data_IF_275548765354
#
_entry.id   IF_275548765354
#
_cell.length_a   1.000
_cell.length_b   1.000
_cell.length_c   1.000
_cell.angle_alpha   90.00
_cell.angle_beta   90.00
_cell.angle_gamma   90.00
#
_symmetry.space_group_name_H-M   'P 1'
#
loop_
_entity.id
_entity.type
_entity.pdbx_description
1 polymer ?
2 water ?
#
# COMPACT_ATOMS: atom_id res chain seq x y z
N UNK A 1 14.12 -7.74 -19.77
CA UNK A 1 13.92 -8.91 -18.88
C UNK A 1 14.44 -8.71 -17.46
N UNK A 2 15.32 -7.79 -17.14
CA UNK A 2 15.70 -7.58 -15.73
C UNK A 2 14.44 -7.20 -14.94
N UNK A 3 13.64 -6.27 -15.44
CA UNK A 3 12.39 -5.87 -14.80
C UNK A 3 11.41 -7.00 -14.61
N UNK A 4 11.31 -7.96 -15.55
CA UNK A 4 10.46 -9.11 -15.38
C UNK A 4 11.00 -10.03 -14.29
N UNK A 5 12.32 -10.25 -14.26
CA UNK A 5 12.90 -11.11 -13.23
C UNK A 5 12.73 -10.54 -11.83
N UNK A 6 12.96 -9.25 -11.69
CA UNK A 6 12.82 -8.64 -10.36
C UNK A 6 11.37 -8.64 -9.94
N UNK A 7 10.46 -8.25 -10.85
CA UNK A 7 9.03 -8.31 -10.52
C UNK A 7 8.57 -9.69 -10.11
N UNK A 8 8.97 -10.71 -10.86
CA UNK A 8 8.69 -12.10 -10.62
C UNK A 8 9.18 -12.60 -9.27
N UNK A 9 10.43 -12.26 -8.93
CA UNK A 9 10.95 -12.63 -7.62
C UNK A 9 10.17 -11.95 -6.49
N UNK A 10 9.86 -10.67 -6.71
CA UNK A 10 9.09 -9.95 -5.68
C UNK A 10 7.70 -10.53 -5.55
N UNK A 11 7.05 -10.89 -6.67
CA UNK A 11 5.68 -11.43 -6.58
C UNK A 11 5.63 -12.79 -5.92
N UNK A 12 6.69 -13.59 -6.04
CA UNK A 12 6.79 -14.89 -5.41
C UNK A 12 7.19 -14.81 -3.94
N UNK A 13 7.67 -13.65 -3.48
CA UNK A 13 8.14 -13.49 -2.12
C UNK A 13 9.54 -14.05 -1.92
N UNK A 14 10.30 -14.18 -3.00
CA UNK A 14 11.66 -14.71 -2.95
C UNK A 14 12.61 -13.59 -2.56
N UNK A 15 12.83 -13.45 -1.25
CA UNK A 15 13.71 -12.40 -0.74
C UNK A 15 15.16 -12.55 -1.17
N UNK A 16 15.64 -13.79 -1.19
CA UNK A 16 17.04 -14.00 -1.61
C UNK A 16 17.27 -13.62 -3.06
N UNK A 17 16.33 -13.94 -3.96
CA UNK A 17 16.45 -13.56 -5.36
C UNK A 17 16.37 -12.05 -5.53
N UNK A 18 15.47 -11.40 -4.79
CA UNK A 18 15.39 -9.95 -4.82
C UNK A 18 16.73 -9.37 -4.36
N UNK A 19 17.32 -9.87 -3.27
CA UNK A 19 18.63 -9.33 -2.87
C UNK A 19 19.73 -9.54 -3.90
N UNK A 20 19.75 -10.71 -4.50
CA UNK A 20 20.74 -11.05 -5.52
C UNK A 20 20.62 -10.07 -6.67
N UNK A 21 19.39 -9.78 -7.13
CA UNK A 21 19.21 -8.91 -8.28
C UNK A 21 19.61 -7.47 -7.96
N UNK A 22 19.22 -7.01 -6.77
CA UNK A 22 19.51 -5.64 -6.38
C UNK A 22 20.98 -5.40 -6.03
N UNK A 23 21.60 -6.36 -5.35
CA UNK A 23 22.91 -6.13 -4.76
C UNK A 23 24.07 -6.79 -5.50
N UNK A 24 23.78 -7.82 -6.27
CA UNK A 24 24.85 -8.42 -7.09
C UNK A 24 24.67 -8.00 -8.54
N UNK A 25 23.51 -8.13 -9.16
CA UNK A 25 23.40 -7.69 -10.55
C UNK A 25 23.25 -6.18 -10.65
N UNK A 26 22.81 -5.51 -9.60
CA UNK A 26 22.66 -4.08 -9.54
C UNK A 26 21.50 -3.60 -10.44
N UNK A 27 20.43 -4.40 -10.47
CA UNK A 27 19.21 -4.01 -11.21
C UNK A 27 18.62 -2.84 -10.43
N UNK A 28 18.13 -1.79 -11.08
CA UNK A 28 17.51 -0.67 -10.36
C UNK A 28 16.11 -1.11 -9.94
N UNK A 29 15.67 -0.76 -8.73
CA UNK A 29 14.37 -1.23 -8.24
C UNK A 29 13.21 -0.73 -9.06
N UNK A 30 13.32 0.35 -9.82
CA UNK A 30 12.21 0.79 -10.69
C UNK A 30 12.27 0.13 -12.08
N UNK A 31 13.07 -0.89 -12.36
CA UNK A 31 13.07 -1.55 -13.67
C UNK A 31 11.66 -2.04 -14.04
N UNK A 32 11.16 -1.67 -15.21
CA UNK A 32 9.78 -2.07 -15.55
C UNK A 32 9.63 -3.48 -16.08
N UNK A 33 8.60 -4.20 -15.65
CA UNK A 33 8.29 -5.51 -16.20
C UNK A 33 7.57 -5.26 -17.54
N UNK A 34 7.23 -6.33 -18.24
CA UNK A 34 6.64 -6.20 -19.58
C UNK A 34 5.29 -5.50 -19.61
N UNK A 35 4.59 -5.45 -18.48
CA UNK A 35 3.30 -4.77 -18.42
C UNK A 35 3.39 -3.36 -17.86
N UNK A 36 4.60 -2.80 -17.83
CA UNK A 36 4.85 -1.46 -17.40
C UNK A 36 4.76 -1.27 -15.88
N UNK A 37 4.92 -2.31 -15.09
CA UNK A 37 4.85 -2.14 -13.63
C UNK A 37 6.22 -2.33 -12.97
N UNK A 38 6.33 -1.77 -11.76
CA UNK A 38 7.55 -1.95 -10.97
C UNK A 38 7.28 -3.08 -9.99
N UNK A 39 8.38 -3.62 -9.45
CA UNK A 39 8.35 -4.71 -8.49
C UNK A 39 7.56 -4.28 -7.25
N UNK A 40 7.69 -2.99 -6.89
CA UNK A 40 6.89 -2.57 -5.70
C UNK A 40 5.39 -2.68 -5.93
N UNK A 41 4.91 -2.51 -7.16
CA UNK A 41 3.50 -2.63 -7.49
C UNK A 41 2.95 -4.02 -7.45
N UNK A 42 3.76 -5.04 -7.74
CA UNK A 42 3.26 -6.41 -7.82
C UNK A 42 3.79 -7.37 -6.78
N UNK A 43 4.53 -6.86 -5.79
CA UNK A 43 5.14 -7.71 -4.79
C UNK A 43 4.13 -8.41 -3.89
N UNK A 44 4.57 -9.48 -3.26
CA UNK A 44 3.80 -10.19 -2.24
C UNK A 44 3.77 -9.25 -1.04
N UNK A 45 2.69 -8.56 -0.70
CA UNK A 45 2.79 -7.54 0.35
C UNK A 45 3.06 -8.04 1.75
N UNK A 46 2.98 -9.33 2.00
CA UNK A 46 3.39 -9.97 3.23
C UNK A 46 4.90 -9.93 3.43
N UNK A 47 5.69 -9.82 2.35
CA UNK A 47 7.14 -9.76 2.45
C UNK A 47 7.64 -8.35 2.73
N UNK A 48 7.69 -7.95 4.00
CA UNK A 48 8.15 -6.62 4.39
C UNK A 48 9.60 -6.40 3.95
N UNK A 49 10.43 -7.43 4.05
CA UNK A 49 11.84 -7.34 3.66
C UNK A 49 11.98 -6.94 2.19
N UNK A 50 11.13 -7.51 1.33
CA UNK A 50 11.19 -7.14 -0.09
C UNK A 50 10.84 -5.68 -0.26
N UNK A 51 9.80 -5.17 0.42
CA UNK A 51 9.46 -3.76 0.28
C UNK A 51 10.60 -2.84 0.73
N UNK A 52 11.17 -3.17 1.89
CA UNK A 52 12.24 -2.27 2.38
C UNK A 52 13.49 -2.36 1.53
N UNK A 53 13.83 -3.54 1.04
CA UNK A 53 15.03 -3.67 0.18
C UNK A 53 14.87 -2.80 -1.05
N UNK A 54 13.70 -2.86 -1.70
CA UNK A 54 13.45 -2.04 -2.88
C UNK A 54 13.51 -0.56 -2.61
N UNK A 55 12.89 -0.17 -1.48
CA UNK A 55 12.85 1.26 -1.12
C UNK A 55 14.22 1.81 -0.77
N UNK A 56 15.03 0.99 -0.09
CA UNK A 56 16.39 1.48 0.26
C UNK A 56 17.23 1.69 -0.98
N UNK A 57 16.98 0.92 -2.04
CA UNK A 57 17.73 1.07 -3.29
C UNK A 57 17.15 2.11 -4.23
N UNK A 58 16.07 2.78 -3.88
CA UNK A 58 15.54 3.91 -4.63
C UNK A 58 14.19 3.72 -5.30
N UNK A 59 13.46 2.66 -4.97
CA UNK A 59 12.15 2.46 -5.61
C UNK A 59 11.26 3.66 -5.32
N UNK A 60 10.40 4.01 -6.30
CA UNK A 60 9.51 5.16 -5.99
C UNK A 60 8.24 4.67 -5.32
N UNK A 61 7.95 5.18 -4.12
CA UNK A 61 6.81 4.73 -3.34
C UNK A 61 5.45 5.21 -3.83
N UNK A 62 5.42 6.33 -4.53
CA UNK A 62 4.17 6.93 -4.98
C UNK A 62 3.72 6.52 -6.38
N UNK A 63 4.32 5.49 -6.94
CA UNK A 63 3.93 4.97 -8.26
C UNK A 63 2.44 4.68 -8.25
N UNK A 64 1.77 4.96 -9.37
CA UNK A 64 0.30 4.75 -9.38
C UNK A 64 -0.11 4.21 -10.73
N UNK A 65 -1.04 3.28 -10.81
CA UNK A 65 -1.46 2.79 -12.12
C UNK A 65 -2.60 3.65 -12.62
N UNK A 66 -3.25 3.28 -13.74
CA UNK A 66 -4.27 4.22 -14.29
C UNK A 66 -5.61 4.13 -13.59
N UNK A 67 -5.74 3.19 -12.66
CA UNK A 67 -6.93 3.08 -11.83
C UNK A 67 -6.74 3.93 -10.56
N UNK A 68 -5.59 4.58 -10.44
CA UNK A 68 -5.22 5.40 -9.32
C UNK A 68 -4.71 4.63 -8.12
N UNK A 69 -4.38 3.36 -8.31
CA UNK A 69 -3.94 2.47 -7.24
C UNK A 69 -2.43 2.50 -7.05
N UNK A 70 -1.98 2.71 -5.81
CA UNK A 70 -0.55 2.62 -5.51
C UNK A 70 -0.37 1.49 -4.51
N UNK A 71 0.90 1.19 -4.18
CA UNK A 71 1.22 0.16 -3.22
C UNK A 71 0.58 0.43 -1.85
N UNK A 72 0.47 1.65 -1.39
CA UNK A 72 -0.19 1.87 -0.10
C UNK A 72 -1.66 1.45 -0.12
N UNK A 73 -2.37 1.62 -1.23
CA UNK A 73 -3.77 1.22 -1.30
C UNK A 73 -3.87 -0.28 -1.13
N UNK A 74 -3.06 -1.00 -1.92
CA UNK A 74 -3.08 -2.46 -1.86
C UNK A 74 -2.61 -2.98 -0.51
N UNK A 75 -1.61 -2.37 0.12
CA UNK A 75 -1.17 -2.85 1.44
C UNK A 75 -2.23 -2.64 2.52
N UNK A 76 -2.95 -1.54 2.47
CA UNK A 76 -4.01 -1.27 3.42
C UNK A 76 -5.21 -2.19 3.22
N UNK A 77 -5.57 -2.39 1.95
CA UNK A 77 -6.75 -3.23 1.64
C UNK A 77 -6.54 -4.67 2.06
N UNK A 78 -5.29 -5.17 1.95
CA UNK A 78 -4.99 -6.55 2.29
C UNK A 78 -4.48 -6.74 3.72
N UNK A 79 -4.35 -5.66 4.47
CA UNK A 79 -4.07 -5.75 5.91
C UNK A 79 -2.65 -5.93 6.34
N UNK A 80 -1.71 -5.65 5.44
CA UNK A 80 -0.30 -5.91 5.74
C UNK A 80 0.32 -4.72 6.42
N UNK A 81 0.12 -4.63 7.74
CA UNK A 81 0.52 -3.43 8.47
C UNK A 81 2.02 -3.19 8.50
N UNK A 82 2.82 -4.24 8.61
CA UNK A 82 4.29 -4.03 8.70
C UNK A 82 4.83 -3.47 7.39
N UNK A 83 4.24 -3.93 6.28
CA UNK A 83 4.64 -3.40 4.99
C UNK A 83 4.15 -1.98 4.78
N UNK A 84 2.92 -1.71 5.21
CA UNK A 84 2.40 -0.33 5.13
C UNK A 84 3.27 0.60 5.93
N UNK A 85 3.70 0.24 7.16
CA UNK A 85 4.58 1.09 7.95
C UNK A 85 5.90 1.40 7.24
N UNK A 86 6.53 0.44 6.57
CA UNK A 86 7.76 0.71 5.84
C UNK A 86 7.51 1.62 4.64
N UNK A 87 6.38 1.47 3.95
CA UNK A 87 6.03 2.31 2.83
C UNK A 87 5.88 3.76 3.30
N UNK A 88 5.14 3.96 4.39
CA UNK A 88 4.93 5.32 4.89
C UNK A 88 6.24 5.91 5.41
N UNK A 89 7.05 5.12 6.10
CA UNK A 89 8.35 5.55 6.62
C UNK A 89 9.25 6.05 5.50
N UNK A 90 9.15 5.43 4.32
CA UNK A 90 9.93 5.88 3.18
C UNK A 90 9.24 6.84 2.23
N UNK A 91 8.24 7.60 2.69
CA UNK A 91 7.67 8.68 1.93
C UNK A 91 6.43 8.47 1.10
N UNK A 92 5.73 7.36 1.28
CA UNK A 92 4.50 7.12 0.54
C UNK A 92 3.38 7.99 1.11
N UNK A 93 2.63 8.67 0.25
CA UNK A 93 1.50 9.50 0.65
C UNK A 93 0.28 8.64 0.93
N UNK A 94 -0.36 8.78 2.10
CA UNK A 94 -1.58 8.00 2.33
C UNK A 94 -2.84 8.83 2.12
N UNK A 95 -2.74 10.01 1.55
CA UNK A 95 -3.92 10.85 1.30
C UNK A 95 -4.32 10.96 -0.16
N UNK A 96 -3.78 10.12 -1.04
CA UNK A 96 -4.12 10.17 -2.47
C UNK A 96 -5.22 9.15 -2.75
N UNK A 97 -6.31 9.61 -3.33
CA UNK A 97 -7.44 8.72 -3.55
C UNK A 97 -7.22 7.87 -4.79
N UNK A 98 -7.77 6.69 -4.82
CA UNK A 98 -7.72 5.85 -6.03
C UNK A 98 -8.87 6.30 -6.93
N UNK A 99 -9.11 5.58 -8.03
CA UNK A 99 -10.15 5.95 -8.98
C UNK A 99 -11.57 5.74 -8.42
N UNK A 100 -11.74 5.07 -7.30
CA UNK A 100 -13.05 4.88 -6.66
C UNK A 100 -13.30 6.00 -5.64
N UNK A 101 -12.35 6.90 -5.45
CA UNK A 101 -12.39 7.98 -4.50
C UNK A 101 -11.89 7.53 -3.12
N UNK A 102 -11.36 6.32 -3.03
CA UNK A 102 -10.93 5.77 -1.76
C UNK A 102 -9.52 6.08 -1.31
N UNK A 103 -9.37 6.50 -0.03
CA UNK A 103 -8.01 6.56 0.50
C UNK A 103 -7.69 5.14 0.95
N UNK A 104 -6.42 4.86 1.24
CA UNK A 104 -6.04 3.62 1.86
C UNK A 104 -6.88 3.40 3.12
N UNK A 105 -7.21 4.42 3.93
CA UNK A 105 -8.02 4.13 5.14
C UNK A 105 -9.41 3.64 4.80
N UNK A 106 -10.03 4.15 3.72
CA UNK A 106 -11.36 3.66 3.34
C UNK A 106 -11.25 2.18 3.01
N UNK A 107 -10.22 1.77 2.29
CA UNK A 107 -10.06 0.36 1.96
C UNK A 107 -9.90 -0.54 3.15
N UNK A 108 -9.12 -0.11 4.15
CA UNK A 108 -8.92 -0.88 5.37
C UNK A 108 -10.21 -0.95 6.19
N UNK A 109 -11.01 0.09 6.16
CA UNK A 109 -12.30 0.08 6.85
C UNK A 109 -13.25 -0.92 6.22
N UNK A 110 -13.27 -0.95 4.89
CA UNK A 110 -14.16 -1.84 4.14
C UNK A 110 -13.85 -3.28 4.45
N UNK A 111 -12.53 -3.56 4.54
CA UNK A 111 -12.11 -4.92 4.79
C UNK A 111 -12.02 -5.32 6.25
N UNK A 112 -12.16 -4.40 7.18
CA UNK A 112 -12.15 -4.70 8.61
C UNK A 112 -10.77 -4.78 9.24
N UNK A 113 -9.76 -4.15 8.66
CA UNK A 113 -8.42 -4.23 9.24
C UNK A 113 -8.21 -3.19 10.33
N UNK A 114 -8.60 -3.58 11.54
CA UNK A 114 -8.53 -2.70 12.70
C UNK A 114 -7.16 -2.12 13.01
N UNK A 115 -6.11 -2.95 12.97
CA UNK A 115 -4.77 -2.35 13.27
C UNK A 115 -4.35 -1.34 12.23
N UNK A 116 -4.66 -1.57 10.95
CA UNK A 116 -4.32 -0.62 9.88
C UNK A 116 -5.11 0.66 10.04
N UNK A 117 -6.42 0.53 10.33
CA UNK A 117 -7.22 1.74 10.54
C UNK A 117 -6.62 2.57 11.67
N UNK A 118 -6.30 1.96 12.81
CA UNK A 118 -5.68 2.68 13.91
C UNK A 118 -4.43 3.41 13.47
N UNK A 119 -3.51 2.72 12.79
CA UNK A 119 -2.28 3.37 12.30
C UNK A 119 -2.57 4.54 11.40
N UNK A 120 -3.46 4.39 10.41
CA UNK A 120 -3.67 5.43 9.43
C UNK A 120 -4.52 6.59 9.92
N UNK A 121 -5.25 6.40 11.02
CA UNK A 121 -6.20 7.41 11.45
C UNK A 121 -5.65 8.77 11.81
N UNK A 122 -4.48 8.84 12.42
CA UNK A 122 -3.93 10.16 12.74
C UNK A 122 -2.90 10.26 11.63
N UNK A 123 -3.23 10.60 10.42
CA UNK A 123 -2.36 10.62 9.26
C UNK A 123 -3.23 10.92 8.03
N UNK A 124 -4.50 10.49 8.11
CA UNK A 124 -5.42 10.60 6.99
C UNK A 124 -6.42 11.75 7.08
N UNK A 125 -6.84 12.22 5.91
CA UNK A 125 -7.88 13.27 5.87
C UNK A 125 -9.24 12.60 6.05
N UNK A 126 -9.78 12.60 7.27
CA UNK A 126 -11.02 11.88 7.55
C UNK A 126 -12.29 12.53 7.02
N UNK A 127 -12.22 13.68 6.35
CA UNK A 127 -13.38 14.29 5.73
C UNK A 127 -13.50 13.92 4.24
N UNK A 128 -12.57 13.18 3.70
CA UNK A 128 -12.59 12.82 2.29
C UNK A 128 -13.68 11.78 2.02
N UNK A 129 -14.47 12.05 0.99
CA UNK A 129 -15.55 11.11 0.66
C UNK A 129 -15.29 10.34 -0.63
N UNK A 130 -15.65 9.06 -0.63
CA UNK A 130 -15.39 8.27 -1.86
C UNK A 130 -16.52 8.49 -2.87
N UNK A 131 -16.53 7.61 -3.88
CA UNK A 131 -17.54 7.70 -4.93
C UNK A 131 -18.96 7.57 -4.41
N UNK A 132 -19.15 6.80 -3.34
CA UNK A 132 -20.47 6.61 -2.74
C UNK A 132 -20.85 7.72 -1.79
N UNK A 133 -20.01 8.73 -1.65
CA UNK A 133 -20.23 9.88 -0.81
C UNK A 133 -19.92 9.60 0.67
N UNK A 134 -19.14 8.56 0.96
CA UNK A 134 -18.90 8.26 2.36
C UNK A 134 -17.49 8.61 2.86
N UNK A 135 -17.48 9.14 4.10
CA UNK A 135 -16.18 9.34 4.76
C UNK A 135 -15.86 7.99 5.38
N UNK A 136 -14.62 7.78 5.85
CA UNK A 136 -14.24 6.53 6.48
C UNK A 136 -15.11 6.23 7.71
N UNK A 137 -15.44 7.22 8.53
CA UNK A 137 -16.34 7.00 9.68
C UNK A 137 -17.73 6.60 9.18
N UNK A 138 -18.24 7.24 8.14
CA UNK A 138 -19.56 6.88 7.60
C UNK A 138 -19.54 5.48 7.00
N UNK A 139 -18.48 5.10 6.29
CA UNK A 139 -18.41 3.71 5.82
C UNK A 139 -18.45 2.75 7.02
N UNK A 140 -17.66 3.02 8.07
CA UNK A 140 -17.79 2.21 9.30
C UNK A 140 -19.16 2.60 9.81
N UNK A 141 -20.08 2.11 10.54
CA UNK A 141 -21.38 2.79 10.76
C UNK A 141 -22.24 2.10 9.68
N UNK A 142 -22.02 2.36 8.40
CA UNK A 142 -22.80 1.63 7.39
C UNK A 142 -22.58 0.14 7.54
N UNK A 143 -21.30 -0.27 7.72
CA UNK A 143 -21.04 -1.70 7.88
C UNK A 143 -21.37 -2.23 9.27
N UNK A 144 -21.55 -1.35 10.25
CA UNK A 144 -21.81 -1.77 11.63
C UNK A 144 -20.51 -2.15 12.35
N UNK A 145 -19.38 -1.66 11.86
CA UNK A 145 -18.06 -2.03 12.40
C UNK A 145 -17.73 -1.12 13.58
N UNK A 146 -18.35 -1.42 14.73
CA UNK A 146 -18.25 -0.54 15.89
C UNK A 146 -16.84 -0.31 16.42
N UNK A 147 -15.94 -1.31 16.31
CA UNK A 147 -14.57 -1.07 16.75
C UNK A 147 -13.90 -0.01 15.88
N UNK A 148 -14.22 0.04 14.58
CA UNK A 148 -13.63 1.05 13.71
C UNK A 148 -14.27 2.41 13.98
N UNK A 149 -15.56 2.40 14.30
CA UNK A 149 -16.20 3.68 14.63
C UNK A 149 -15.49 4.27 15.85
N UNK A 150 -15.32 3.48 16.89
CA UNK A 150 -14.69 3.90 18.14
C UNK A 150 -13.34 4.55 17.88
N UNK A 151 -12.52 3.89 17.06
CA UNK A 151 -11.23 4.49 16.68
C UNK A 151 -11.37 5.80 15.96
N UNK A 152 -12.19 5.83 14.88
CA UNK A 152 -12.33 7.04 14.10
C UNK A 152 -12.93 8.22 14.81
N UNK A 153 -13.86 8.00 15.76
CA UNK A 153 -14.41 9.12 16.51
C UNK A 153 -13.34 9.83 17.33
N UNK A 154 -12.30 9.14 17.75
CA UNK A 154 -11.22 9.73 18.53
C UNK A 154 -10.42 10.76 17.74
N UNK A 155 -10.46 10.68 16.41
CA UNK A 155 -9.73 11.57 15.52
C UNK A 155 -10.60 12.62 14.87
N UNK A 156 -11.89 12.56 15.07
CA UNK A 156 -12.93 13.49 14.68
C UNK A 156 -14.08 12.83 13.95
#
# INVERSE_FOLDING_TARGET
RAGDRLSGAAARGDVQEVRRLLHRELVHPDALNRFGKTALQVMMFGSTAIALELLKQGASPNVQDTSGTSPVHDAARTGFLDTLKVLVEHGADVNVPDGTGALPIHLAVQEGHTAVVSFLAAESDLHRRDARGLTPLELALQRGAQDLVDILQGHM
#
